data_IF_574080415388
#
_entry.id   IF_574080415388
#
_cell.length_a   1.000
_cell.length_b   1.000
_cell.length_c   1.000
_cell.angle_alpha   90.00
_cell.angle_beta   90.00
_cell.angle_gamma   90.00
#
_symmetry.space_group_name_H-M   'P 1'
#
loop_
_entity.id
_entity.type
_entity.pdbx_description
1 polymer ?
#
# COMPACT_ATOMS: atom_id res chain seq x y z
N UNK A 1 22.40 20.82 -1.72
CA UNK A 1 22.36 19.59 -1.35
C UNK A 1 21.66 19.07 -0.60
N UNK A 2 21.15 17.63 -1.02
CA UNK A 2 20.25 16.65 -1.27
C UNK A 2 19.63 16.51 0.57
N UNK A 3 18.58 17.10 0.85
CA UNK A 3 18.54 16.44 2.35
C UNK A 3 17.15 15.42 2.25
N UNK A 4 16.44 14.85 0.97
CA UNK A 4 15.65 13.74 1.24
C UNK A 4 15.81 12.97 -0.64
N UNK A 5 15.67 12.00 -0.48
CA UNK A 5 15.63 11.14 -1.69
C UNK A 5 14.57 10.35 -1.78
N UNK A 6 13.91 10.09 -2.83
CA UNK A 6 12.65 9.19 -2.68
C UNK A 6 12.66 8.24 -4.13
N UNK A 7 12.88 7.64 -4.21
CA UNK A 7 12.64 6.70 -5.13
C UNK A 7 11.20 5.42 -5.48
N UNK A 8 9.96 6.12 -5.84
CA UNK A 8 8.83 5.45 -6.38
C UNK A 8 8.67 5.62 -7.83
N UNK A 9 7.60 5.65 -7.92
CA UNK A 9 7.04 5.23 -9.37
C UNK A 9 6.86 3.61 -9.94
N UNK A 10 5.53 3.24 -10.10
CA UNK A 10 5.65 1.79 -10.53
C UNK A 10 5.67 1.07 -9.44
N UNK A 11 7.07 0.09 -9.66
CA UNK A 11 7.29 -0.76 -8.19
C UNK A 11 9.32 -0.32 -8.48
N UNK A 12 9.74 -0.10 -7.76
CA UNK A 12 10.96 0.30 -8.15
C UNK A 12 11.78 -0.84 -7.37
N UNK A 13 11.33 -1.80 -6.78
CA UNK A 13 12.01 -2.45 -6.34
C UNK A 13 11.63 -4.01 -6.68
N UNK A 14 11.19 -4.33 -8.04
CA UNK A 14 11.05 -4.65 -9.27
C UNK A 14 12.80 -5.06 -9.90
N UNK A 15 13.53 -3.93 -10.28
CA UNK A 15 14.72 -3.82 -10.22
C UNK A 15 15.65 -4.59 -9.80
N UNK A 16 16.46 -5.02 -10.63
CA UNK A 16 17.54 -5.73 -10.12
C UNK A 16 18.37 -4.89 -9.00
N UNK A 17 19.32 -5.32 -8.21
CA UNK A 17 19.95 -5.11 -7.26
C UNK A 17 21.61 -3.69 -7.70
N UNK A 18 21.89 -4.54 -9.12
CA UNK A 18 22.82 -3.52 -9.93
C UNK A 18 22.46 -2.20 -10.15
N UNK A 19 21.05 -2.78 -10.17
CA UNK A 19 20.77 -0.94 -10.95
C UNK A 19 20.60 -0.24 -9.62
N UNK A 20 20.21 -0.66 -8.99
CA UNK A 20 20.28 0.19 -7.34
C UNK A 20 21.41 0.71 -6.96
N UNK A 21 22.55 -0.26 -6.85
CA UNK A 21 23.89 0.13 -6.92
C UNK A 21 24.49 1.73 -8.21
N UNK A 22 24.10 1.25 -9.34
CA UNK A 22 23.94 2.49 -10.55
C UNK A 22 23.62 3.22 -10.14
N UNK A 23 22.46 3.55 -9.79
CA UNK A 23 21.76 4.71 -9.59
C UNK A 23 22.41 5.32 -8.43
N UNK A 24 22.35 4.91 -7.14
CA UNK A 24 23.12 5.44 -6.05
C UNK A 24 24.61 5.64 -6.53
N UNK A 25 25.08 5.20 -7.70
CA UNK A 25 26.09 5.63 -7.80
C UNK A 25 26.61 7.09 -8.31
N UNK A 26 25.36 7.03 -9.41
CA UNK A 26 25.37 8.56 -10.17
C UNK A 26 24.58 9.28 -9.42
N UNK A 27 23.75 8.63 -8.39
CA UNK A 27 23.61 10.15 -7.52
C UNK A 27 24.56 10.62 -6.77
N UNK A 28 25.38 9.84 -5.98
CA UNK A 28 26.53 10.31 -5.14
C UNK A 28 27.55 11.47 -5.98
N UNK A 29 27.97 10.46 -7.46
CA UNK A 29 28.69 11.28 -8.18
C UNK A 29 28.44 12.61 -8.86
N UNK A 30 27.02 12.95 -8.82
CA UNK A 30 26.48 14.25 -9.06
C UNK A 30 25.68 15.35 -8.34
N UNK A 31 25.56 14.57 -6.81
CA UNK A 31 24.61 15.60 -6.01
C UNK A 31 25.76 15.25 -4.51
N UNK A 32 25.53 16.22 -4.19
CA UNK A 32 26.24 16.54 -2.51
C UNK A 32 24.92 15.96 -1.45
N UNK A 33 25.14 15.27 -0.65
CA UNK A 33 24.25 14.81 0.42
C UNK A 33 24.41 15.65 1.46
N UNK A 34 23.39 16.17 2.25
CA UNK A 34 23.40 16.30 3.90
C UNK A 34 23.92 15.29 4.33
N UNK A 35 24.20 15.74 5.73
CA UNK A 35 25.21 14.83 6.35
C UNK A 35 23.74 13.74 7.15
N UNK A 36 22.82 13.77 6.89
CA UNK A 36 22.01 12.60 7.23
C UNK A 36 20.49 12.82 6.59
N UNK A 37 20.74 12.31 5.13
CA UNK A 37 19.48 12.62 4.23
C UNK A 37 18.63 11.69 4.68
N UNK A 38 17.45 11.65 4.13
CA UNK A 38 16.46 10.21 4.43
C UNK A 38 16.19 9.93 3.06
N UNK A 39 16.48 8.78 2.84
CA UNK A 39 16.38 8.10 1.60
C UNK A 39 15.65 7.08 1.65
N UNK A 40 14.15 7.23 0.78
CA UNK A 40 13.26 6.55 0.81
C UNK A 40 13.22 5.75 -0.48
N UNK A 41 12.62 4.27 -0.35
CA UNK A 41 11.84 3.48 -1.60
C UNK A 41 10.89 3.17 -1.41
N UNK A 42 10.39 3.10 -2.59
CA UNK A 42 8.75 2.40 -2.39
C UNK A 42 8.98 0.77 -2.78
N UNK A 43 8.35 0.08 -2.10
CA UNK A 43 8.66 -1.48 -2.11
C UNK A 43 7.12 -2.06 -2.38
N UNK A 44 6.95 -3.19 -3.37
CA UNK A 44 5.68 -4.46 -3.02
C UNK A 44 5.86 -5.41 -2.25
N UNK A 45 5.43 -6.06 -1.01
CA UNK A 45 5.73 -7.62 -0.87
C UNK A 45 5.96 -8.44 -1.82
N UNK A 46 5.45 -8.54 -2.72
CA UNK A 46 5.80 -9.73 -3.75
C UNK A 46 7.39 -9.32 -4.25
N UNK A 47 8.04 -8.57 -4.07
CA UNK A 47 9.30 -7.94 -4.92
C UNK A 47 10.74 -7.58 -4.40
N UNK A 48 10.10 -7.98 -2.59
CA UNK A 48 11.69 -7.13 -2.34
C UNK A 48 11.59 -9.27 -1.63
N UNK A 49 12.96 -9.11 -1.09
CA UNK A 49 13.87 -10.26 -0.14
C UNK A 49 14.95 -10.29 0.42
N UNK A 50 15.82 -10.36 1.67
CA UNK A 50 16.86 -10.27 2.15
C UNK A 50 18.19 -9.46 1.76
N UNK A 51 18.45 -10.14 0.54
CA UNK A 51 19.78 -10.26 -0.76
C UNK A 51 19.13 -8.41 -0.71
N UNK A 52 17.91 -8.32 -1.48
CA UNK A 52 18.05 -6.63 -1.92
C UNK A 52 17.96 -5.44 -0.98
N UNK A 53 17.10 -5.98 0.29
CA UNK A 53 16.53 -5.27 1.40
C UNK A 53 18.24 -4.81 1.99
N UNK A 54 19.17 -5.91 2.24
CA UNK A 54 20.56 -5.45 2.38
C UNK A 54 21.26 -4.64 1.99
N UNK A 55 20.98 -5.13 0.09
CA UNK A 55 21.59 -4.09 -0.81
C UNK A 55 21.27 -2.54 -0.50
N UNK A 56 19.94 -2.41 -0.36
CA UNK A 56 19.28 -0.98 -0.42
C UNK A 56 19.77 -0.38 1.18
N UNK A 57 19.69 -0.92 2.39
CA UNK A 57 20.53 -1.03 3.83
C UNK A 57 21.85 -0.12 3.33
N UNK A 58 22.70 -1.35 2.92
CA UNK A 58 24.23 -0.73 2.21
C UNK A 58 24.24 0.40 1.57
N UNK A 59 23.18 0.90 0.46
CA UNK A 59 23.51 2.12 -0.43
C UNK A 59 23.05 3.29 0.39
N UNK A 60 23.01 3.22 1.72
CA UNK A 60 22.04 4.01 2.94
C UNK A 60 20.51 4.76 2.84
N UNK A 61 19.93 4.00 1.89
CA UNK A 61 18.13 3.67 2.32
C UNK A 61 17.33 3.31 3.61
N UNK A 62 17.23 4.15 4.24
CA UNK A 62 16.76 4.24 6.12
C UNK A 62 15.35 4.61 5.85
N UNK A 63 14.27 4.44 5.03
CA UNK A 63 13.09 4.68 4.72
C UNK A 63 12.64 3.70 3.68
N UNK A 64 11.53 3.09 4.19
CA UNK A 64 11.01 1.77 2.80
C UNK A 64 9.05 2.41 3.44
N UNK A 65 8.76 2.32 2.22
CA UNK A 65 7.50 2.31 2.25
C UNK A 65 6.62 1.55 1.55
N UNK A 66 5.98 0.61 1.87
CA UNK A 66 5.77 -0.52 1.91
C UNK A 66 4.06 -0.86 1.39
N UNK A 67 3.53 -0.97 0.01
CA UNK A 67 2.41 -1.04 -0.72
C UNK A 67 1.67 -2.58 -0.30
N UNK A 68 1.16 -2.25 0.58
CA UNK A 68 0.39 -3.60 1.54
C UNK A 68 -1.23 -3.28 0.68
N UNK A 69 -2.13 -2.34 1.11
CA UNK A 69 -2.82 -1.76 0.30
C UNK A 69 -4.17 -2.75 1.32
N UNK A 70 -3.82 -3.72 1.36
CA UNK A 70 -5.14 -4.48 2.26
C UNK A 70 -4.15 -5.68 2.83
N UNK A 71 -4.93 -6.27 4.26
CA UNK A 71 -4.53 -7.74 4.52
C UNK A 71 -5.36 -8.51 4.55
N UNK A 72 -6.69 -8.36 3.54
CA UNK A 72 -7.48 -9.26 3.06
C UNK A 72 -7.40 -9.75 1.74
N UNK A 73 -7.59 -11.05 1.29
CA UNK A 73 -6.64 -11.12 0.15
C UNK A 73 -7.40 -11.07 -0.75
N UNK A 74 -9.04 -11.18 -0.54
CA UNK A 74 -10.15 -10.72 -1.89
C UNK A 74 -10.38 -9.31 -1.80
N UNK A 75 -10.00 -8.23 -0.99
CA UNK A 75 -9.90 -7.09 -1.27
C UNK A 75 -8.44 -6.52 -2.10
N UNK A 76 -7.13 -7.84 -2.39
CA UNK A 76 -6.15 -7.81 -2.73
C UNK A 76 -5.85 -8.05 -4.39
N UNK A 77 -6.80 -9.20 -4.21
CA UNK A 77 -7.84 -10.01 -5.76
C UNK A 77 -8.51 -8.50 -6.59
N UNK A 78 -9.05 -8.01 -5.65
CA UNK A 78 -10.02 -6.89 -6.81
C UNK A 78 -8.89 -5.89 -6.93
N UNK A 79 -7.97 -5.53 -6.56
CA UNK A 79 -7.05 -4.94 -6.74
C UNK A 79 -6.39 -4.99 -7.92
N UNK A 80 -6.75 -6.48 -7.94
CA UNK A 80 -5.55 -6.84 -9.02
C UNK A 80 -3.75 -7.65 -8.41
N UNK A 81 -3.71 -7.20 -7.00
CA UNK A 81 -2.26 -7.26 -6.20
C UNK A 81 -1.75 -8.88 -6.57
N UNK A 82 -0.32 -8.75 -7.16
CA UNK A 82 0.29 -10.06 -7.10
C UNK A 82 0.39 -10.81 -5.81
N UNK A 83 0.71 -10.12 -4.42
CA UNK A 83 1.04 -10.47 -3.20
C UNK A 83 -0.02 -10.70 -2.25
N UNK A 84 -0.30 -11.78 -1.59
CA UNK A 84 -0.82 -11.88 -0.57
C UNK A 84 -0.78 -11.37 0.96
N UNK A 85 -1.92 -11.43 2.11
CA UNK A 85 -2.16 -10.64 2.91
C UNK A 85 -0.49 -11.08 3.76
N UNK A 86 -0.20 -12.37 3.70
CA UNK A 86 1.00 -13.22 4.18
C UNK A 86 2.30 -13.06 3.66
N UNK A 87 2.42 -12.28 2.49
CA UNK A 87 3.85 -11.64 1.82
C UNK A 87 3.59 -10.37 2.12
N UNK A 88 2.91 -9.65 2.57
CA UNK A 88 2.66 -8.02 3.43
C UNK A 88 3.79 -8.61 4.30
N UNK A 89 2.70 -9.39 5.33
CA UNK A 89 3.20 -9.42 6.40
C UNK A 89 4.95 -9.77 6.89
N UNK A 90 5.56 -11.23 5.81
CA UNK A 90 6.79 -11.58 5.68
C UNK A 90 7.48 -10.54 4.76
N UNK A 91 7.39 -9.43 3.69
CA UNK A 91 7.91 -8.60 3.73
C UNK A 91 8.08 -7.30 4.87
N UNK A 92 7.01 -7.11 5.84
CA UNK A 92 7.15 -6.02 7.08
C UNK A 92 8.32 -6.53 7.75
N UNK A 93 7.92 -7.91 7.74
CA UNK A 93 8.93 -8.32 8.73
C UNK A 93 10.57 -8.57 8.08
N UNK A 94 11.05 -9.04 6.94
CA UNK A 94 12.43 -8.42 6.39
C UNK A 94 12.80 -7.07 6.62
N UNK A 95 11.93 -6.24 6.65
CA UNK A 95 12.02 -4.67 6.77
C UNK A 95 12.34 -4.20 8.43
N UNK A 96 11.79 -4.46 9.03
CA UNK A 96 12.25 -4.90 10.60
C UNK A 96 12.94 -5.43 11.04
N UNK A 97 13.81 -6.37 10.54
CA UNK A 97 14.76 -7.77 10.86
C UNK A 97 16.17 -6.27 10.51
N UNK A 98 15.65 -6.07 9.15
CA UNK A 98 17.37 -5.43 8.30
C UNK A 98 17.53 -3.83 8.86
N UNK A 99 16.72 -3.81 10.42
CA UNK A 99 17.10 -2.42 11.38
C UNK A 99 16.74 -1.36 10.76
N UNK A 100 15.78 -0.89 9.36
CA UNK A 100 15.05 0.05 9.27
C UNK A 100 13.87 0.31 10.30
N UNK A 101 14.07 1.33 10.92
CA UNK A 101 13.21 1.74 12.11
C UNK A 101 11.89 2.48 11.31
N UNK A 102 12.34 3.30 10.37
CA UNK A 102 11.53 4.13 9.75
C UNK A 102 10.90 3.61 8.00
N UNK A 103 9.76 2.93 8.63
CA UNK A 103 8.81 2.20 7.25
C UNK A 103 7.52 2.25 7.81
N UNK A 104 6.96 2.92 6.52
CA UNK A 104 5.10 3.03 6.04
C UNK A 104 4.81 1.78 5.39
N UNK A 105 3.80 2.09 5.91
CA UNK A 105 2.65 0.64 5.03
C UNK A 105 1.46 1.45 4.81
N UNK A 106 1.34 1.99 3.38
CA UNK A 106 -0.04 2.04 2.51
C UNK A 106 -1.30 1.24 2.28
N UNK A 107 -2.22 2.04 2.60
CA UNK A 107 -3.28 1.24 2.29
C UNK A 107 -4.38 1.79 1.48
N UNK A 108 -5.43 0.78 1.61
CA UNK A 108 -6.37 1.38 0.25
C UNK A 108 -7.65 1.21 1.12
N UNK A 109 -8.48 2.04 1.25
CA UNK A 109 -9.76 2.45 1.32
C UNK A 109 -10.75 2.38 -0.05
N UNK A 110 -12.01 2.26 0.45
CA UNK A 110 -13.29 2.70 -0.59
C UNK A 110 -12.85 1.41 -2.01
N UNK A 111 -12.50 -0.02 -1.57
CA UNK A 111 -11.86 -0.56 -2.36
C UNK A 111 -13.54 -1.71 -2.48
N UNK A 112 -14.10 -2.24 -4.24
CA UNK A 112 -14.98 -2.98 -4.37
C UNK A 112 -15.12 -3.72 -3.31
N UNK A 113 -16.60 -4.01 -2.69
CA UNK A 113 -16.79 -5.27 -1.44
C UNK A 113 -16.55 -5.18 -0.63
N UNK A 114 -15.75 -4.05 -0.22
CA UNK A 114 -14.95 -3.44 1.01
C UNK A 114 -16.32 -3.35 2.32
N UNK A 115 -16.05 -3.85 3.20
CA UNK A 115 -16.70 -3.79 4.42
C UNK A 115 -16.20 -2.79 5.17
N UNK A 116 -16.86 -1.75 6.15
CA UNK A 116 -16.24 -1.26 7.18
C UNK A 116 -15.51 -2.14 7.97
N UNK A 117 -15.83 -3.15 8.53
CA UNK A 117 -15.24 -3.85 9.62
C UNK A 117 -13.82 -4.94 9.06
N UNK A 118 -14.27 -5.41 7.69
CA UNK A 118 -12.71 -5.24 7.04
C UNK A 118 -12.06 -3.96 7.17
N UNK A 119 -12.35 -3.13 6.66
CA UNK A 119 -11.39 -1.92 6.74
C UNK A 119 -10.65 -1.74 8.18
N UNK A 120 -11.98 -1.75 9.20
CA UNK A 120 -11.38 -1.87 10.74
C UNK A 120 -10.22 -3.14 10.81
N UNK A 121 -10.53 -4.17 10.44
CA UNK A 121 -9.19 -4.74 10.97
C UNK A 121 -8.17 -4.68 10.00
N UNK A 122 -7.98 -3.92 8.63
CA UNK A 122 -6.87 -3.31 7.89
C UNK A 122 -6.32 -3.01 8.38
N UNK A 123 -6.75 -1.81 9.05
CA UNK A 123 -6.18 -0.74 9.77
C UNK A 123 -5.83 -0.96 11.58
N UNK A 124 -6.27 -2.19 11.93
CA UNK A 124 -5.97 -2.54 13.27
C UNK A 124 -4.83 -3.35 13.03
N UNK A 125 -4.27 -4.14 11.87
CA UNK A 125 -3.52 -5.06 11.60
C UNK A 125 -2.11 -4.21 11.79
N UNK A 126 -1.98 -2.87 10.69
CA UNK A 126 -1.14 -2.04 10.32
C UNK A 126 -0.56 -1.45 11.80
N UNK A 127 -1.75 -1.26 12.43
CA UNK A 127 -0.89 -0.36 13.72
C UNK A 127 -0.35 -1.79 15.00
N UNK A 128 -0.07 -2.79 14.89
CA UNK A 128 0.01 -4.13 15.42
C UNK A 128 1.42 -4.31 14.91
N UNK A 129 1.67 -4.02 13.61
CA UNK A 129 2.75 -4.03 13.05
C UNK A 129 3.89 -2.79 13.30
N UNK A 130 3.05 -1.74 14.05
CA UNK A 130 4.26 -0.47 14.29
C UNK A 130 4.65 0.10 13.35
N UNK A 131 4.35 0.53 12.55
CA UNK A 131 4.89 1.41 11.52
C UNK A 131 5.38 2.40 12.05
N UNK A 132 6.26 3.68 11.69
CA UNK A 132 6.75 4.84 11.70
C UNK A 132 5.52 6.05 11.16
N UNK A 133 4.78 5.40 10.12
CA UNK A 133 4.03 6.24 8.92
C UNK A 133 3.01 4.96 8.43
N UNK A 134 1.68 5.86 8.39
CA UNK A 134 0.89 5.23 7.66
C UNK A 134 -0.08 5.96 6.55
N UNK A 135 -0.30 5.38 5.35
CA UNK A 135 -0.97 6.40 4.07
C UNK A 135 -2.19 5.66 4.09
N UNK A 136 -2.78 6.05 3.76
CA UNK A 136 -4.22 5.72 3.72
C UNK A 136 -5.40 6.46 2.95
N UNK A 137 -5.74 5.59 1.40
CA UNK A 137 -5.75 6.49 0.17
C UNK A 137 -7.12 6.09 0.03
N UNK A 138 -7.91 6.76 -0.09
CA UNK A 138 -9.12 6.32 -1.18
C UNK A 138 -9.36 5.96 -2.87
N UNK A 139 -9.54 4.56 -2.92
CA UNK A 139 -9.60 4.03 -4.00
C UNK A 139 -10.05 5.04 -5.29
N UNK A 140 -9.28 5.39 -5.83
CA UNK A 140 -9.70 6.33 -7.57
C UNK A 140 -9.81 5.09 -8.52
N UNK A 141 -10.72 5.43 -9.08
CA UNK A 141 -11.00 4.44 -10.35
C UNK A 141 -10.75 5.17 -11.48
N UNK A 142 -8.89 4.97 -12.06
CA UNK A 142 -8.73 5.57 -13.19
C UNK A 142 -9.52 4.41 -14.78
N UNK A 143 -9.89 5.38 -15.52
CA UNK A 143 -10.39 5.13 -16.40
C UNK A 143 -9.08 3.84 -17.59
N UNK A 144 -9.53 2.90 -18.27
CA UNK A 144 -8.42 2.67 -19.14
C UNK A 144 -8.08 1.42 -18.36
N UNK A 145 -8.44 1.54 -16.94
CA UNK A 145 -7.94 0.15 -15.65
C UNK A 145 -8.38 -1.04 -16.08
N UNK A 146 -8.16 -2.46 -15.58
CA UNK A 146 -8.97 -3.38 -15.89
C UNK A 146 -9.92 -3.49 -14.46
N UNK A 147 -9.82 -2.34 -13.60
CA UNK A 147 -10.71 -2.77 -12.49
C UNK A 147 -11.60 -2.08 -12.79
N UNK A 148 -11.23 -0.74 -13.14
CA UNK A 148 -12.89 0.40 -14.44
C UNK A 148 -13.46 -0.14 -15.06
N UNK A 149 -13.00 -0.80 -16.17
CA UNK A 149 -13.52 -1.70 -16.88
C UNK A 149 -14.70 -3.26 -16.41
N UNK A 150 -14.15 -3.51 -15.81
CA UNK A 150 -14.87 -4.39 -14.30
C UNK A 150 -15.96 -3.66 -13.89
N UNK A 151 -15.86 -2.99 -13.62
CA UNK A 151 -17.07 -2.46 -12.39
C UNK A 151 -17.92 -1.64 -13.43
N UNK A 152 -17.83 -1.12 -14.72
CA UNK A 152 -18.42 -0.43 -15.67
C UNK A 152 -19.56 -1.51 -16.60
N UNK A 153 -18.55 -2.51 -16.82
CA UNK A 153 -19.19 -4.20 -17.57
C UNK A 153 -20.49 -4.40 -16.30
N UNK A 154 -20.48 -4.45 -15.02
CA UNK A 154 -21.61 -4.73 -14.23
C UNK A 154 -22.42 -4.03 -14.07
N UNK A 155 -22.24 -2.45 -14.48
CA UNK A 155 -23.48 -1.60 -14.56
C UNK A 155 -24.17 -1.46 -15.64
N UNK A 156 -23.30 -1.89 -16.69
CA UNK A 156 -24.22 -1.92 -17.96
C UNK A 156 -25.15 -3.20 -18.31
N UNK A 157 -24.82 -4.42 -17.70
CA UNK A 157 -25.21 -5.75 -17.98
C UNK A 157 -25.96 -6.22 -16.31
N UNK A 158 -27.17 -5.56 -16.60
CA UNK A 158 -27.68 -6.38 -14.74
C UNK A 158 -27.58 -8.09 -15.07
N UNK A 159 -27.80 -8.46 -14.05
CA UNK A 159 -28.02 -9.77 -14.10
C UNK A 159 -29.04 -10.48 -14.50
N UNK A 160 -28.99 -11.58 -15.74
CA UNK A 160 -30.12 -12.35 -16.32
C UNK A 160 -31.32 -12.60 -15.17
N UNK A 161 -32.34 -12.73 -14.98
CA UNK A 161 -33.50 -13.24 -14.12
C UNK A 161 -33.12 -14.77 -13.96
N UNK A 162 -33.30 -15.20 -12.70
CA UNK A 162 -32.60 -16.16 -12.14
C UNK A 162 -33.33 -17.44 -12.58
N UNK A 163 -33.79 -17.34 -13.75
CA UNK A 163 -34.49 -18.65 -14.50
C UNK A 163 -33.98 -19.17 -15.49
N UNK A 164 -32.99 -19.73 -15.54
CA UNK A 164 -32.61 -20.37 -17.00
C UNK A 164 -31.57 -21.59 -16.16
N UNK A 165 -32.60 -22.91 -16.13
CA UNK A 165 -32.57 -24.04 -16.30
C UNK A 165 -30.86 -24.73 -16.40
N UNK A 166 -30.06 -24.97 -15.25
CA UNK A 166 -28.66 -25.89 -16.26
C UNK A 166 -27.03 -24.52 -16.43
N UNK A 167 -26.71 -23.94 -15.79
CA UNK A 167 -25.56 -23.27 -15.11
C UNK A 167 -24.99 -23.13 -14.14
N UNK A 168 -23.80 -23.89 -13.73
CA UNK A 168 -23.55 -23.62 -12.23
C UNK A 168 -23.13 -21.95 -12.44
N UNK A 169 -24.06 -21.13 -12.18
CA UNK A 169 -23.95 -19.56 -11.67
C UNK A 169 -23.48 -19.46 -10.27
N UNK A 170 -22.71 -19.63 -9.88
CA UNK A 170 -21.52 -19.16 -8.93
C UNK A 170 -22.20 -18.17 -8.10
N UNK A 171 -22.98 -17.85 -7.28
CA UNK A 171 -22.82 -16.58 -6.61
C UNK A 171 -21.66 -15.45 -6.99
N UNK A 172 -21.77 -15.23 -7.62
CA UNK A 172 -20.81 -13.32 -8.31
C UNK A 172 -21.72 -12.92 -7.36
N UNK A 173 -21.50 -12.35 -5.95
CA UNK A 173 -21.45 -10.92 -5.43
C UNK A 173 -21.44 -10.12 -6.47
N UNK A 174 -22.03 -8.89 -6.67
CA UNK A 174 -22.08 -7.48 -7.34
C UNK A 174 -20.78 -7.40 -6.65
N UNK A 175 -19.84 -6.81 -7.42
CA UNK A 175 -18.40 -6.29 -6.96
C UNK A 175 -19.43 -4.55 -7.01
N UNK A 176 -19.59 -4.29 -5.65
CA UNK A 176 -20.43 -2.99 -6.00
C UNK A 176 -18.96 -2.04 -5.20
N UNK A 177 -19.01 -0.62 -5.70
CA UNK A 177 -18.45 0.19 -4.73
C UNK A 177 -19.00 0.36 -3.61
N UNK A 178 -18.45 0.69 -2.63
CA UNK A 178 -18.95 1.53 -1.54
C UNK A 178 -19.46 2.58 -1.78
N UNK A 179 -20.64 3.34 -1.08
CA UNK A 179 -21.64 4.61 -1.43
C UNK A 179 -20.45 5.66 -0.44
N UNK A 180 -20.51 6.90 -0.97
CA UNK A 180 -20.18 8.06 -0.19
C UNK A 180 -20.23 8.03 1.18
N UNK A 181 -21.34 7.50 2.18
CA UNK A 181 -21.24 7.51 3.41
C UNK A 181 -20.19 6.40 3.97
N UNK A 182 -20.55 5.38 3.50
CA UNK A 182 -19.41 4.05 3.78
C UNK A 182 -18.12 4.72 3.34
N UNK A 183 -17.60 5.15 2.43
CA UNK A 183 -16.38 5.88 2.45
C UNK A 183 -16.17 7.04 3.32
N UNK A 184 -16.84 8.26 3.64
CA UNK A 184 -16.89 8.40 5.06
C UNK A 184 -16.30 7.99 6.56
N UNK A 185 -17.54 6.97 6.15
CA UNK A 185 -17.14 6.06 7.97
C UNK A 185 -16.31 5.60 7.70
N UNK A 186 -15.64 4.61 6.89
CA UNK A 186 -13.90 4.75 6.46
C UNK A 186 -12.72 5.52 6.69
N UNK A 187 -13.00 6.32 6.41
CA UNK A 187 -11.73 7.58 6.73
C UNK A 187 -11.89 8.00 8.06
N UNK A 188 -13.38 8.46 8.17
CA UNK A 188 -13.40 9.34 9.58
C UNK A 188 -12.83 7.75 10.76
N UNK A 189 -13.20 6.87 10.29
CA UNK A 189 -12.36 5.59 11.50
C UNK A 189 -10.80 5.45 11.30
N UNK A 190 -10.38 5.98 10.39
CA UNK A 190 -9.14 5.89 10.43
C UNK A 190 -8.51 7.09 10.85
N UNK A 191 -9.32 8.23 11.38
CA UNK A 191 -8.66 9.47 11.44
C UNK A 191 -8.83 9.53 13.02
N UNK A 192 -9.57 8.83 13.52
CA UNK A 192 -10.12 8.59 15.29
C UNK A 192 -9.01 7.37 15.72
N UNK A 193 -8.88 6.24 15.01
CA UNK A 193 -8.54 5.03 15.43
C UNK A 193 -6.90 5.35 15.63
N UNK A 194 -6.48 5.88 14.34
CA UNK A 194 -4.75 6.39 14.50
C UNK A 194 -4.32 7.14 15.05
N UNK A 195 -5.36 8.02 15.80
CA UNK A 195 -5.24 9.27 16.27
C UNK A 195 -5.03 8.90 17.89
N UNK A 196 -5.90 7.58 17.99
CA UNK A 196 -5.87 7.05 19.32
C UNK A 196 -5.07 6.10 19.69
N UNK A 197 -4.11 6.09 18.79
CA UNK A 197 -2.75 5.46 18.86
C UNK A 197 -1.33 6.45 18.97
N UNK A 198 -1.65 7.15 18.53
CA UNK A 198 -0.87 8.17 18.86
C UNK A 198 -0.04 9.00 17.33
N UNK A 199 -0.70 7.94 16.16
CA UNK A 199 -0.41 8.80 14.90
C UNK A 199 -1.14 10.49 14.64
N UNK A 200 0.05 10.77 14.41
CA UNK A 200 -0.53 12.44 14.19
C UNK A 200 -1.30 11.97 12.50
N UNK A 201 -2.28 12.62 12.25
CA UNK A 201 -3.26 13.12 10.48
C UNK A 201 -2.49 14.53 10.48
N UNK A 202 -1.36 14.63 9.23
CA UNK A 202 -0.44 15.83 8.71
C UNK A 202 -1.15 15.72 7.98
N UNK A 203 -1.50 15.57 6.56
CA UNK A 203 -1.74 15.50 4.97
C UNK A 203 -2.90 14.43 5.10
N UNK A 204 -3.90 14.74 4.20
CA UNK A 204 -5.17 14.35 3.91
C UNK A 204 -5.39 12.37 4.11
N UNK A 205 -3.64 12.25 3.91
CA UNK A 205 -3.69 10.53 3.32
C UNK A 205 -3.03 9.92 4.36
N UNK A 206 -2.18 10.75 5.34
CA UNK A 206 -1.43 10.58 5.70
C UNK A 206 -1.01 10.84 7.30
N UNK A 207 -0.32 9.95 8.20
CA UNK A 207 -0.31 9.21 9.53
C UNK A 207 0.91 9.27 9.86
N UNK A 208 1.39 9.99 10.91
CA UNK A 208 2.96 9.46 11.11
C UNK A 208 2.74 9.44 13.04
N UNK A 209 3.93 8.97 13.34
CA UNK A 209 4.24 8.71 14.70
C UNK A 209 5.02 9.96 14.68
N UNK A 210 4.76 11.03 15.86
CA UNK A 210 5.91 12.17 16.44
C UNK A 210 7.17 11.79 15.42
N UNK A 211 7.86 12.93 14.98
CA UNK A 211 9.29 13.34 14.28
C UNK A 211 9.39 12.16 12.91
N UNK A 212 8.30 11.40 12.57
CA UNK A 212 8.49 11.13 11.38
C UNK A 212 7.05 11.11 9.74
N UNK A 213 6.78 12.77 10.25
CA UNK A 213 6.81 13.23 8.63
C UNK A 213 7.68 13.17 7.88
N UNK A 214 6.82 13.03 6.47
CA UNK A 214 7.52 13.03 5.47
C UNK A 214 7.18 14.06 4.37
#
# INVERSE_FOLDING_TARGET
ELKTIYIGGGTPTILPEECFRQLFKCLKENFKFSDSPEITVEANPGTVDTSKIDTMVSLGVNRISIGVQSFNDDELKTLGRIHTSDEALRAIELVKNSGIKNFSIDLIYGIPGQTLDSWKKTVSKAVELSPAHISSYELTLEEETPLYEMIKSEETNPPSPPFTKGGMGGLLNKIKMPDEDLILEMYGYAIDYLGGKGYEHYEISNFALHGFRC
#
